data_IF_334284567543
#
_entry.id   IF_334284567543
#
_cell.length_a   1.000
_cell.length_b   1.000
_cell.length_c   1.000
_cell.angle_alpha   90.00
_cell.angle_beta   90.00
_cell.angle_gamma   90.00
#
_symmetry.space_group_name_H-M   'P 1'
#
loop_
_entity.id
_entity.type
_entity.pdbx_description
1 polymer ?
#
# COMPACT_ATOMS: atom_id res chain seq x y z
N UNK A 1 -18.89 6.61 -13.81
CA UNK A 1 -18.07 6.21 -15.55
C UNK A 1 -17.25 7.09 -15.61
N UNK A 2 -17.49 8.13 -15.17
CA UNK A 2 -16.56 9.23 -15.60
C UNK A 2 -15.30 9.37 -14.14
N UNK A 3 -15.83 8.85 -13.30
CA UNK A 3 -14.85 8.55 -11.86
C UNK A 3 -13.46 7.76 -12.57
N UNK A 4 -14.15 6.36 -13.19
CA UNK A 4 -12.92 5.73 -13.86
C UNK A 4 -11.91 6.16 -14.90
N UNK A 5 -12.87 6.85 -15.55
CA UNK A 5 -12.29 7.57 -16.88
C UNK A 5 -10.49 8.23 -16.03
N UNK A 6 -11.31 9.29 -14.86
CA UNK A 6 -9.92 10.20 -14.51
C UNK A 6 -8.86 9.18 -13.53
N UNK A 7 -9.40 7.91 -12.85
CA UNK A 7 -8.62 6.84 -12.30
C UNK A 7 -7.30 6.71 -13.67
N UNK A 8 -8.21 6.56 -14.49
CA UNK A 8 -6.68 5.84 -15.76
C UNK A 8 -6.05 7.20 -16.16
N UNK A 9 -6.77 8.19 -16.15
CA UNK A 9 -5.70 9.87 -16.85
C UNK A 9 -4.89 9.62 -15.79
N UNK A 10 -5.32 9.40 -14.09
CA UNK A 10 -3.91 10.31 -13.26
C UNK A 10 -3.11 9.22 -13.16
N UNK A 11 -3.41 7.32 -13.60
CA UNK A 11 -2.49 6.20 -13.77
C UNK A 11 -1.47 6.76 -15.26
N UNK A 12 -1.97 6.85 -16.17
CA UNK A 12 -0.97 7.79 -17.38
C UNK A 12 -0.23 8.72 -17.07
N UNK A 13 -0.28 9.88 -16.20
CA UNK A 13 0.30 11.02 -15.91
C UNK A 13 1.53 10.36 -15.19
N UNK A 14 1.41 9.32 -14.37
CA UNK A 14 2.41 8.64 -13.60
C UNK A 14 3.47 8.24 -14.42
N UNK A 15 2.69 6.90 -15.56
CA UNK A 15 3.45 6.34 -16.63
C UNK A 15 4.16 6.64 -17.90
N UNK A 16 3.34 7.84 -18.07
CA UNK A 16 4.25 8.30 -18.99
C UNK A 16 5.03 9.65 -18.98
N UNK A 17 4.48 10.61 -17.91
CA UNK A 17 5.32 12.09 -17.98
C UNK A 17 5.77 11.71 -16.19
N UNK A 18 5.60 10.85 -16.00
CA UNK A 18 5.89 11.09 -14.03
C UNK A 18 4.94 12.24 -13.61
N UNK A 19 4.28 13.02 -13.80
CA UNK A 19 3.59 13.96 -13.10
C UNK A 19 2.83 13.77 -11.91
N UNK A 20 3.36 13.47 -10.79
CA UNK A 20 2.38 13.47 -9.53
C UNK A 20 1.37 13.91 -9.27
N UNK A 21 1.73 15.61 -9.51
CA UNK A 21 0.58 16.46 -9.57
C UNK A 21 -0.64 16.73 -10.28
N UNK A 22 -0.29 16.12 -11.69
CA UNK A 22 -1.33 15.73 -12.53
C UNK A 22 -2.39 14.60 -11.60
N UNK A 23 -1.40 13.70 -11.41
CA UNK A 23 -2.20 12.55 -11.31
C UNK A 23 -2.94 12.39 -10.23
N UNK A 24 -2.90 13.15 -8.89
CA UNK A 24 -3.42 13.54 -7.68
C UNK A 24 -4.28 14.42 -8.29
N UNK A 25 -4.35 15.15 -8.92
CA UNK A 25 -5.52 16.13 -9.78
C UNK A 25 -6.27 15.13 -10.14
N UNK A 26 -6.42 14.33 -11.25
CA UNK A 26 -6.96 13.10 -11.63
C UNK A 26 -7.76 12.42 -10.76
N UNK A 27 -6.60 12.05 -9.80
CA UNK A 27 -7.59 10.93 -8.63
C UNK A 27 -8.16 11.74 -8.17
N UNK A 28 -8.35 12.95 -7.83
CA UNK A 28 -9.08 13.41 -6.84
C UNK A 28 -10.65 14.33 -7.56
N UNK A 29 -10.03 14.31 -8.90
CA UNK A 29 -11.50 14.62 -9.74
C UNK A 29 -12.53 12.84 -9.80
N UNK A 30 -11.76 11.89 -9.64
CA UNK A 30 -12.60 10.43 -9.78
C UNK A 30 -13.20 10.57 -8.43
N UNK A 31 -12.84 11.34 -7.42
CA UNK A 31 -12.75 10.97 -6.08
C UNK A 31 -14.54 12.16 -5.69
N UNK A 32 -14.17 13.07 -6.18
CA UNK A 32 -15.57 14.10 -5.95
C UNK A 32 -17.02 13.39 -7.16
N UNK A 33 -16.57 12.49 -7.81
CA UNK A 33 -17.12 11.98 -8.41
C UNK A 33 -17.80 10.90 -7.32
N UNK A 34 -17.32 9.96 -7.33
CA UNK A 34 -16.98 8.70 -6.57
C UNK A 34 -16.39 8.06 -4.85
N UNK A 35 -16.86 9.77 -3.98
CA UNK A 35 -15.75 9.50 -2.91
C UNK A 35 -15.53 7.58 -2.21
N UNK A 36 -16.22 6.77 -2.35
CA UNK A 36 -16.22 5.72 -1.99
C UNK A 36 -15.05 4.68 -3.18
N UNK A 37 -14.60 5.15 -4.23
CA UNK A 37 -14.00 4.65 -5.23
C UNK A 37 -12.04 4.55 -4.69
N UNK A 38 -12.59 3.08 -4.00
CA UNK A 38 -11.16 2.38 -3.37
C UNK A 38 -9.88 2.16 -4.23
N UNK A 39 -10.04 1.93 -5.56
CA UNK A 39 -8.69 2.67 -6.06
C UNK A 39 -8.09 3.58 -6.24
N UNK A 40 -8.88 4.96 -6.71
CA UNK A 40 -8.76 6.21 -6.83
C UNK A 40 -7.90 6.69 -5.33
N UNK A 41 -8.28 6.09 -4.17
CA UNK A 41 -7.47 6.56 -3.00
C UNK A 41 -6.51 5.73 -2.87
N UNK A 42 -5.94 4.18 -3.13
CA UNK A 42 -5.21 3.67 -3.06
C UNK A 42 -4.20 4.04 -4.07
N UNK A 43 -4.87 4.38 -4.90
CA UNK A 43 -3.33 5.28 -6.31
C UNK A 43 -3.10 6.82 -5.88
N UNK A 44 -3.73 7.54 -5.38
CA UNK A 44 -3.49 8.63 -4.63
C UNK A 44 -2.49 8.57 -3.98
N UNK A 45 -2.97 7.51 -2.34
CA UNK A 45 -2.19 7.21 -1.29
C UNK A 45 -0.69 6.83 -1.85
N UNK A 46 -0.57 5.90 -2.87
CA UNK A 46 0.42 5.43 -3.45
C UNK A 46 1.74 6.89 -3.96
N UNK A 47 0.72 7.06 -4.87
CA UNK A 47 1.10 8.64 -5.69
C UNK A 47 2.41 9.82 -4.67
N UNK A 48 1.25 9.90 -3.35
CA UNK A 48 1.73 10.49 -2.48
C UNK A 48 2.99 9.80 -1.40
N UNK A 49 2.62 9.08 -1.06
CA UNK A 49 4.19 8.10 -0.65
C UNK A 49 5.53 8.20 -1.38
N UNK A 50 5.04 8.29 -2.57
CA UNK A 50 6.44 7.64 -3.68
C UNK A 50 7.08 9.80 -3.56
N UNK A 51 6.72 10.58 -3.61
CA UNK A 51 6.46 12.00 -3.91
C UNK A 51 6.79 12.48 -2.03
N UNK A 52 6.79 11.15 -1.06
CA UNK A 52 7.20 11.94 0.09
C UNK A 52 6.04 12.63 0.85
N UNK A 53 5.17 12.96 0.73
CA UNK A 53 3.77 13.51 1.85
C UNK A 53 3.21 12.37 2.08
N UNK A 54 3.92 12.11 3.19
CA UNK A 54 3.37 10.57 4.33
C UNK A 54 2.30 10.73 4.70
N UNK A 55 2.25 12.36 5.75
CA UNK A 55 0.79 12.43 6.10
C UNK A 55 -0.33 12.04 5.45
N UNK A 56 -0.57 12.95 4.66
CA UNK A 56 -1.57 12.88 3.10
C UNK A 56 -1.57 11.44 2.65
N UNK A 57 -0.74 10.56 2.23
CA UNK A 57 -0.35 9.42 2.35
C UNK A 57 -0.85 7.86 2.76
N UNK A 58 -0.91 8.90 4.78
CA UNK A 58 -1.34 7.81 5.32
C UNK A 58 -3.20 7.81 5.43
N UNK A 59 -3.88 9.16 5.49
CA UNK A 59 -5.36 9.76 5.36
C UNK A 59 -5.78 9.24 3.84
N UNK A 60 -5.14 8.69 2.62
CA UNK A 60 -5.63 8.08 1.88
C UNK A 60 -6.01 6.54 2.09
N UNK A 61 -4.52 6.40 2.99
CA UNK A 61 -4.79 4.62 3.20
C UNK A 61 -5.41 4.35 4.40
N UNK A 62 -5.81 5.19 5.15
CA UNK A 62 -6.70 4.95 6.57
C UNK A 62 -8.02 5.07 5.37
N UNK A 63 -8.72 5.97 4.80
CA UNK A 63 -10.05 6.07 4.00
C UNK A 63 -10.14 4.88 3.16
N UNK A 64 -9.05 4.29 2.57
CA UNK A 64 -9.00 2.73 1.63
C UNK A 64 -9.52 2.07 2.31
N UNK A 65 -8.92 1.47 3.84
CA UNK A 65 -9.01 0.59 4.43
C UNK A 65 -10.41 0.71 5.02
N UNK A 66 -10.85 2.15 5.54
CA UNK A 66 -12.10 1.96 6.60
C UNK A 66 -13.18 1.33 5.22
N UNK A 67 -13.40 1.52 3.88
CA UNK A 67 -14.21 1.43 3.32
C UNK A 67 -14.07 0.28 2.77
N UNK A 68 -12.75 -0.56 2.81
CA UNK A 68 -12.41 -2.07 2.45
C UNK A 68 -11.51 -3.25 3.41
N UNK A 69 -12.09 -3.17 4.49
CA UNK A 69 -10.72 -3.46 5.46
C UNK A 69 -10.16 -4.94 5.30
N UNK A 70 -10.57 -5.39 4.02
CA UNK A 70 -9.80 -6.94 3.84
C UNK A 70 -9.69 -6.68 2.30
N UNK A 71 -9.38 -5.44 1.77
CA UNK A 71 -8.49 -5.10 0.42
C UNK A 71 -7.11 -5.48 0.84
N UNK A 72 -6.36 -6.32 0.15
CA UNK A 72 -4.68 -6.30 0.39
C UNK A 72 -4.22 -5.43 0.76
N UNK A 73 -4.47 -4.35 -1.06
CA UNK A 73 -3.55 -3.38 -1.44
C UNK A 73 -3.31 -2.42 -0.31
N UNK A 74 -4.77 -1.88 0.17
CA UNK A 74 -5.10 -0.91 0.72
C UNK A 74 -4.43 -1.32 2.45
N UNK A 75 -4.40 -2.38 2.87
CA UNK A 75 -3.81 -2.81 4.33
C UNK A 75 -2.18 -2.69 3.88
N UNK A 76 -2.09 -3.52 3.14
CA UNK A 76 -0.20 -3.72 2.37
C UNK A 76 0.12 -2.40 2.32
N UNK A 77 -0.13 -1.34 1.94
CA UNK A 77 0.29 -0.15 1.45
C UNK A 77 0.56 0.52 2.48
N UNK A 78 -0.71 0.57 3.57
CA UNK A 78 -0.19 1.20 4.73
C UNK A 78 0.39 0.85 5.67
N UNK A 79 0.13 -0.46 5.68
CA UNK A 79 1.85 -1.15 6.79
C UNK A 79 3.52 -0.58 5.67
N UNK A 80 3.05 -0.68 4.73
CA UNK A 80 4.56 -0.24 3.69
C UNK A 80 4.79 1.54 4.61
N UNK A 81 4.05 2.64 4.32
CA UNK A 81 3.58 3.74 5.13
C UNK A 81 4.33 3.27 6.38
N UNK A 82 3.42 2.83 7.21
CA UNK A 82 4.18 2.71 8.27
C UNK A 82 5.23 2.29 8.73
N UNK A 83 5.65 1.61 8.44
CA UNK A 83 7.04 1.26 8.51
C UNK A 83 8.39 2.27 7.88
N UNK A 84 7.56 2.75 6.72
CA UNK A 84 8.39 3.70 6.49
C UNK A 84 8.75 5.30 7.69
N UNK A 85 7.60 5.56 8.07
CA UNK A 85 7.31 6.73 8.94
C UNK A 85 7.70 5.70 10.34
N UNK A 86 8.35 5.46 11.00
CA UNK A 86 8.37 4.27 12.18
C UNK A 86 7.54 4.13 13.30
N UNK A 87 6.19 3.87 12.55
CA UNK A 87 5.36 3.39 13.37
C UNK A 87 5.44 2.07 12.97
N UNK A 88 6.47 1.23 13.91
CA UNK A 88 6.57 -0.08 13.65
C UNK A 88 5.17 -0.90 14.33
N UNK A 89 4.39 -0.51 15.24
CA UNK A 89 3.70 -1.35 15.80
C UNK A 89 1.73 -1.36 14.74
N UNK A 90 1.86 0.18 14.29
CA UNK A 90 1.09 -0.27 13.73
C UNK A 90 1.16 -0.69 11.76
N UNK A 91 2.61 -1.03 11.34
CA UNK A 91 3.10 -1.36 10.45
C UNK A 91 2.55 -3.23 10.48
N UNK A 92 3.52 -3.42 11.86
CA UNK A 92 2.91 -4.92 12.48
C UNK A 92 1.83 -5.41 12.10
N UNK A 93 0.76 -4.85 13.03
CA UNK A 93 -0.59 -4.95 12.48
C UNK A 93 -1.52 -5.05 11.14
N UNK A 94 -0.51 -4.29 10.03
CA UNK A 94 -1.42 -4.02 8.55
C UNK A 94 -0.46 -5.09 8.01
N UNK A 95 0.73 -5.41 7.93
CA UNK A 95 1.57 -6.35 7.13
C UNK A 95 1.02 -7.58 7.57
N UNK A 96 0.86 -8.53 9.60
CA UNK A 96 0.12 -9.47 9.84
C UNK A 96 -1.43 -9.95 8.89
N UNK A 97 -1.87 -8.67 9.05
CA UNK A 97 -3.52 -9.07 8.13
C UNK A 97 -2.90 -8.70 6.76
N UNK A 98 -2.37 -8.36 5.92
CA UNK A 98 -1.46 -8.43 4.21
C UNK A 98 -1.75 -9.83 4.25
N UNK A 99 -0.60 -10.37 4.93
CA UNK A 99 0.04 -11.54 4.54
C UNK A 99 -1.34 -12.53 4.72
N UNK A 100 -2.10 -12.44 5.91
CA UNK A 100 -3.21 -13.50 5.91
C UNK A 100 -4.17 -12.99 4.33
N UNK A 101 -4.29 -12.09 4.22
CA UNK A 101 -4.97 -12.16 2.67
C UNK A 101 -4.39 -12.49 1.86
N UNK A 102 -3.40 -12.20 1.93
CA UNK A 102 -2.50 -12.65 0.34
C UNK A 102 -1.00 -13.41 0.70
N UNK A 103 -1.64 -14.61 1.35
CA UNK A 103 -0.15 -15.64 2.32
C UNK A 103 0.39 -15.80 1.31
N UNK A 104 0.71 -15.90 -0.37
CA UNK A 104 1.28 -15.64 -1.40
C UNK A 104 1.73 -14.58 -1.99
N UNK A 105 1.83 -13.87 -1.09
CA UNK A 105 2.52 -12.45 -1.86
C UNK A 105 3.83 -12.52 -0.95
N UNK A 106 4.90 -12.67 -1.55
CA UNK A 106 6.47 -12.53 -1.09
C UNK A 106 6.95 -10.98 -0.33
N UNK A 107 6.70 -10.11 -0.78
CA UNK A 107 6.74 -8.74 -0.68
C UNK A 107 6.63 -8.65 0.74
N UNK A 108 4.89 -8.88 0.85
CA UNK A 108 4.27 -8.80 2.18
C UNK A 108 4.91 -9.49 3.82
N UNK A 109 5.22 -10.64 3.26
CA UNK A 109 6.22 -11.49 3.95
C UNK A 109 7.44 -10.78 4.39
N UNK A 110 8.19 -10.10 3.37
CA UNK A 110 9.85 -9.49 3.53
C UNK A 110 8.94 -8.29 4.50
N UNK A 111 8.65 -7.58 4.13
CA UNK A 111 7.90 -6.03 4.87
C UNK A 111 7.59 -6.84 6.15
N UNK A 112 6.97 -7.55 6.79
CA UNK A 112 6.37 -8.13 7.71
C UNK A 112 7.74 -8.47 8.73
N UNK A 113 8.65 -9.38 8.14
CA UNK A 113 10.38 -9.78 8.84
C UNK A 113 10.73 -8.68 8.84
N UNK A 114 10.91 -7.57 8.11
CA UNK A 114 11.29 -6.08 8.49
C UNK A 114 11.22 -5.69 9.65
N UNK A 115 9.58 -5.10 9.76
CA UNK A 115 8.74 -4.82 11.06
C UNK A 115 8.75 -5.71 12.01
N UNK A 116 9.14 -6.82 12.24
CA UNK A 116 9.57 -7.86 13.64
C UNK A 116 10.68 -7.40 13.97
N UNK A 117 11.77 -7.73 13.09
CA UNK A 117 13.13 -7.62 13.17
C UNK A 117 13.29 -6.13 14.28
N UNK A 118 12.79 -5.37 13.93
CA UNK A 118 12.67 -3.75 14.38
C UNK A 118 12.43 -3.49 15.81
N UNK A 119 11.41 -4.13 16.17
CA UNK A 119 10.72 -4.59 17.51
C UNK A 119 11.56 -6.00 17.82
N UNK A 120 13.09 -6.20 17.88
CA UNK A 120 13.62 -7.19 18.16
C UNK A 120 13.53 -8.58 18.34
N UNK A 121 12.06 -8.86 17.74
CA UNK A 121 11.41 -10.73 17.20
C UNK A 121 12.17 -10.98 16.14
N UNK A 122 13.64 -11.35 16.28
CA UNK A 122 14.58 -11.77 15.14
C UNK A 122 13.98 -13.73 14.78
N UNK A 123 13.36 -14.60 15.69
CA UNK A 123 12.75 -15.49 14.75
C UNK A 123 11.76 -15.59 13.88
N UNK A 124 10.83 -14.84 14.54
CA UNK A 124 9.76 -13.97 13.74
C UNK A 124 9.99 -13.75 12.56
N UNK A 125 11.09 -12.92 12.83
CA UNK A 125 10.82 -12.51 11.67
C UNK A 125 12.02 -13.20 10.52
N UNK A 126 13.16 -14.21 11.12
CA UNK A 126 13.60 -15.09 10.05
C UNK A 126 12.72 -15.89 9.50
N UNK A 127 11.33 -16.46 9.91
CA UNK A 127 10.25 -17.23 9.58
C UNK A 127 9.49 -16.62 8.10
N UNK A 128 9.53 -15.32 8.35
CA UNK A 128 8.67 -14.63 7.22
C UNK A 128 9.36 -14.47 5.68
N UNK A 129 10.80 -14.07 6.19
CA UNK A 129 12.04 -13.89 4.80
C UNK A 129 12.15 -15.14 4.44
N UNK A 130 11.72 -16.55 5.20
CA UNK A 130 11.86 -17.38 4.50
C UNK A 130 10.83 -17.80 3.93
N UNK A 131 10.04 -17.82 4.30
CA UNK A 131 8.48 -18.00 3.38
C UNK A 131 8.64 -17.05 2.31
N UNK A 132 9.04 -15.61 2.21
CA UNK A 132 9.41 -15.05 1.24
C UNK A 132 10.22 -15.73 0.22
N UNK A 133 11.51 -15.89 0.43
CA UNK A 133 11.93 -16.58 -0.29
C UNK A 133 11.71 -17.68 -0.84
N UNK A 134 11.12 -18.93 -0.55
CA UNK A 134 10.42 -20.02 -0.49
C UNK A 134 9.31 -19.49 -2.18
N UNK A 135 8.53 -18.56 -1.61
CA UNK A 135 7.30 -18.16 -2.61
C UNK A 135 8.38 -17.64 -3.98
N UNK A 136 9.56 -16.57 -3.90
CA UNK A 136 9.92 -16.16 -4.71
C UNK A 136 10.88 -17.72 -5.54
N UNK A 137 11.13 -18.43 -5.00
CA UNK A 137 11.78 -19.65 -5.84
C UNK A 137 10.92 -20.34 -6.30
N UNK A 138 9.38 -20.51 -6.28
CA UNK A 138 8.26 -20.93 -6.48
C UNK A 138 7.97 -19.96 -8.15
N UNK A 139 8.28 -19.32 -8.30
CA UNK A 139 7.77 -18.32 -9.47
C UNK A 139 9.03 -18.43 -10.48
N UNK A 140 10.00 -18.70 -10.34
CA UNK A 140 11.86 -18.93 -11.33
C UNK A 140 11.24 -20.12 -11.64
#
# INVERSE_FOLDING_TARGET
QYAHEYLLMGNECITQAHDARAAIANYDKALSLDPNYIDAWIRKGITLFNSKEYFDAENCFNTAVSLHPANFKAVYNRGKLRLKIDNTEGAIADLDKATSLKPEHAGAHELFGDALLRVGKEVEAAIQWRIAEELRKKKS
#
